data_IF_144606647917
#
_entry.id   IF_144606647917
#
_cell.length_a   1.000
_cell.length_b   1.000
_cell.length_c   1.000
_cell.angle_alpha   90.00
_cell.angle_beta   90.00
_cell.angle_gamma   90.00
#
_symmetry.space_group_name_H-M   'P 1'
#
loop_
_entity.id
_entity.type
_entity.pdbx_description
1 polymer ?
#
# COMPACT_ATOMS: atom_id res chain seq x y z
N UNK A 1 16.14 31.58 9.91
CA UNK A 1 14.60 32.69 9.03
C UNK A 1 14.35 31.10 8.58
N UNK A 2 15.28 29.85 8.37
CA UNK A 2 15.18 28.28 7.24
C UNK A 2 13.60 27.53 7.87
N UNK A 3 13.39 27.82 9.21
CA UNK A 3 11.90 26.80 10.02
C UNK A 3 10.51 27.17 9.26
N UNK A 4 10.69 29.07 9.04
CA UNK A 4 9.21 29.68 8.83
C UNK A 4 8.92 28.97 7.29
N UNK A 5 9.98 29.09 6.28
CA UNK A 5 9.45 28.74 4.87
C UNK A 5 8.89 27.60 4.63
N UNK A 6 9.75 26.66 5.65
CA UNK A 6 9.20 24.81 4.98
C UNK A 6 7.82 24.60 5.76
N UNK A 7 7.17 25.06 6.86
CA UNK A 7 6.09 25.26 7.04
C UNK A 7 5.10 25.44 6.22
N UNK A 8 5.09 26.64 5.87
CA UNK A 8 4.25 27.11 4.79
C UNK A 8 4.18 26.69 3.12
N UNK A 9 5.04 26.36 3.02
CA UNK A 9 5.71 25.31 2.27
C UNK A 9 4.72 24.12 2.22
N UNK A 10 4.33 23.71 2.77
CA UNK A 10 3.05 22.48 3.10
C UNK A 10 2.05 22.94 3.45
N UNK A 11 1.61 23.87 4.33
CA UNK A 11 0.42 24.46 4.39
C UNK A 11 -0.14 24.20 2.79
N UNK A 12 0.92 25.33 1.99
CA UNK A 12 0.62 25.78 0.78
C UNK A 12 0.61 24.77 -0.29
N UNK A 13 0.92 23.37 0.12
CA UNK A 13 0.71 22.65 -0.86
C UNK A 13 -0.57 21.96 -1.41
N UNK A 14 -0.95 21.57 -2.97
CA UNK A 14 -2.41 21.42 -3.62
C UNK A 14 -2.04 20.25 -2.97
N UNK A 15 -3.70 19.39 -2.60
CA UNK A 15 -3.31 17.99 -1.98
C UNK A 15 -5.08 17.99 -3.07
N UNK A 16 -5.51 16.48 -3.35
CA UNK A 16 -6.53 16.13 -3.47
C UNK A 16 -7.61 15.67 -2.74
N UNK A 17 -8.41 15.70 -2.99
CA UNK A 17 -9.42 15.32 -1.76
C UNK A 17 -10.96 14.87 -3.16
N UNK A 18 -11.82 14.16 -2.22
CA UNK A 18 -12.75 12.94 -2.54
C UNK A 18 -14.00 13.59 -1.53
N UNK A 19 -15.15 13.57 -1.94
CA UNK A 19 -16.58 13.75 -0.91
C UNK A 19 -16.92 12.71 -0.04
N UNK A 20 -16.35 11.49 -0.86
CA UNK A 20 -16.44 10.20 0.02
C UNK A 20 -15.33 8.98 -0.65
N UNK A 21 -15.77 8.07 0.00
CA UNK A 21 -15.10 6.70 -0.65
C UNK A 21 -15.40 6.40 -2.16
N UNK A 22 -16.72 6.41 -2.32
CA UNK A 22 -17.53 6.17 -3.24
C UNK A 22 -17.66 7.08 -4.70
N UNK A 23 -17.00 8.74 -4.14
CA UNK A 23 -17.06 9.14 -5.24
C UNK A 23 -16.24 9.24 -6.18
N UNK A 24 -16.02 8.89 -7.46
CA UNK A 24 -15.09 9.27 -8.42
C UNK A 24 -14.23 10.63 -8.81
N UNK A 25 -15.08 11.65 -8.42
CA UNK A 25 -14.84 13.08 -8.71
C UNK A 25 -13.76 13.33 -7.62
N UNK A 26 -12.27 14.05 -8.02
CA UNK A 26 -11.62 14.60 -7.20
C UNK A 26 -11.40 15.83 -7.49
N UNK A 27 -11.16 16.58 -6.75
CA UNK A 27 -10.70 18.44 -6.37
C UNK A 27 -9.69 18.28 -5.99
N UNK A 28 -9.66 19.61 -5.55
CA UNK A 28 -7.90 20.20 -5.39
C UNK A 28 -8.46 20.74 -4.46
N UNK A 29 -7.35 21.30 -3.00
CA UNK A 29 -7.70 22.21 -2.17
C UNK A 29 -6.04 22.17 -1.39
N UNK A 30 -5.88 23.49 -0.76
CA UNK A 30 -4.46 23.30 -0.11
C UNK A 30 -4.82 22.72 1.36
N UNK A 31 -3.33 22.07 1.96
CA UNK A 31 -3.53 21.39 3.07
C UNK A 31 -4.10 22.14 4.07
N UNK A 32 -3.65 23.32 4.06
CA UNK A 32 -3.94 24.59 4.89
C UNK A 32 -5.47 24.33 5.24
N UNK A 33 -6.57 24.00 4.57
CA UNK A 33 -7.56 24.14 4.04
C UNK A 33 -8.47 22.42 4.99
N UNK A 34 -7.28 21.79 4.75
CA UNK A 34 -8.16 20.22 5.34
C UNK A 34 -7.83 20.22 6.98
N UNK A 35 -6.60 20.54 7.32
CA UNK A 35 -6.37 20.99 8.29
C UNK A 35 -7.12 22.20 9.25
N UNK A 36 -7.58 23.08 8.44
CA UNK A 36 -8.61 24.27 8.93
C UNK A 36 -9.84 23.19 9.34
N UNK A 37 -10.74 22.73 8.12
CA UNK A 37 -12.03 22.03 8.33
C UNK A 37 -11.53 20.46 9.72
N UNK A 38 -10.79 20.28 9.65
CA UNK A 38 -10.57 18.95 10.62
C UNK A 38 -10.88 19.93 12.18
N UNK A 39 -9.68 20.98 12.31
CA UNK A 39 -9.77 21.76 13.44
C UNK A 39 -11.23 22.51 13.98
N UNK A 40 -11.68 22.97 12.76
CA UNK A 40 -13.18 23.50 13.07
C UNK A 40 -14.46 22.19 12.77
N UNK A 41 -13.95 21.12 13.41
CA UNK A 41 -14.67 19.80 13.60
C UNK A 41 -15.92 19.84 12.53
N UNK A 42 -15.46 20.18 10.85
CA UNK A 42 -16.69 20.13 10.02
C UNK A 42 -16.96 18.93 9.61
N UNK A 43 -16.75 18.13 10.22
CA UNK A 43 -17.55 16.30 10.03
C UNK A 43 -17.94 15.92 11.70
N UNK A 44 -17.93 16.80 12.60
CA UNK A 44 -18.48 16.07 14.00
C UNK A 44 -19.22 15.33 14.24
N UNK A 45 -19.90 15.29 13.59
CA UNK A 45 -21.85 14.62 14.25
C UNK A 45 -21.39 13.15 13.41
N UNK A 46 -20.75 12.98 12.23
CA UNK A 46 -20.64 11.42 11.75
C UNK A 46 -19.65 11.11 12.65
N UNK A 47 -18.39 11.69 12.85
CA UNK A 47 -17.06 11.34 13.97
C UNK A 47 -17.71 10.80 15.06
N UNK A 48 -18.76 11.28 15.76
CA UNK A 48 -19.31 10.92 16.66
C UNK A 48 -20.02 9.83 17.21
N UNK A 49 -20.96 9.53 15.91
CA UNK A 49 -21.37 8.35 15.45
C UNK A 49 -20.69 7.08 14.97
N UNK A 50 -19.31 7.31 14.43
CA UNK A 50 -18.31 6.78 13.87
C UNK A 50 -18.00 5.51 15.85
N UNK A 51 -17.78 6.64 16.38
CA UNK A 51 -16.94 6.30 17.48
C UNK A 51 -18.24 5.34 18.56
N UNK A 52 -19.26 6.07 18.50
CA UNK A 52 -20.69 5.73 19.36
C UNK A 52 -21.05 4.55 18.90
N UNK A 53 -20.68 3.88 17.49
CA UNK A 53 -21.28 2.63 16.73
C UNK A 53 -19.71 1.62 17.45
N UNK A 54 -18.69 2.20 17.40
CA UNK A 54 -17.87 1.27 17.45
C UNK A 54 -18.24 0.72 19.18
N UNK A 55 -17.90 1.50 19.57
CA UNK A 55 -18.12 1.48 21.52
C UNK A 55 -19.73 0.35 21.75
N UNK A 56 -20.15 1.03 20.97
CA UNK A 56 -21.46 -0.35 20.76
C UNK A 56 -21.25 -2.38 20.38
N UNK A 57 -20.19 -1.96 19.16
CA UNK A 57 -19.26 -3.09 18.64
C UNK A 57 -20.73 -3.35 17.26
N UNK A 58 -20.65 -2.01 16.59
CA UNK A 58 -21.46 -2.14 15.56
C UNK A 58 -20.63 -1.69 14.26
N UNK A 59 -19.50 -2.25 14.12
CA UNK A 59 -18.71 -1.99 13.54
C UNK A 59 -19.14 -2.31 12.16
N UNK A 60 -19.81 -2.65 11.43
CA UNK A 60 -19.69 -2.67 9.69
C UNK A 60 -20.86 -1.26 9.44
N UNK A 61 -21.47 -0.74 10.60
CA UNK A 61 -22.29 0.26 10.64
C UNK A 61 -21.48 1.43 10.72
N UNK A 62 -20.86 1.11 11.53
CA UNK A 62 -19.44 2.38 11.68
C UNK A 62 -18.44 2.54 10.44
N UNK A 63 -18.40 1.22 9.77
CA UNK A 63 -17.15 1.44 8.54
C UNK A 63 -18.26 1.80 7.59
N UNK A 64 -19.47 1.86 7.41
CA UNK A 64 -20.42 2.58 6.37
C UNK A 64 -20.40 4.13 6.81
N UNK A 65 -20.73 4.68 7.76
CA UNK A 65 -20.79 5.96 8.07
C UNK A 65 -19.24 6.39 7.80
N UNK A 66 -17.82 5.79 8.03
CA UNK A 66 -16.74 6.35 7.82
C UNK A 66 -16.60 6.14 6.09
N UNK A 67 -16.42 5.47 5.09
CA UNK A 67 -17.05 5.47 4.33
C UNK A 67 -17.74 6.43 3.48
N UNK A 68 -18.28 7.39 3.80
CA UNK A 68 -19.27 8.51 3.47
C UNK A 68 -18.66 9.83 4.27
N UNK A 69 -17.56 9.81 5.25
CA UNK A 69 -16.63 10.65 5.29
C UNK A 69 -15.95 11.10 4.01
N UNK A 70 -16.06 12.44 3.84
CA UNK A 70 -14.22 12.94 2.82
C UNK A 70 -13.31 12.34 3.00
N UNK A 71 -12.54 12.61 2.11
CA UNK A 71 -11.17 11.57 2.09
C UNK A 71 -10.59 12.89 1.32
N UNK A 72 -8.95 13.27 1.97
CA UNK A 72 -8.14 13.39 1.23
C UNK A 72 -6.56 12.75 1.27
N UNK A 73 -5.79 13.27 -0.37
CA UNK A 73 -4.37 12.45 -0.61
C UNK A 73 -3.13 12.76 -0.76
N UNK A 74 -2.47 12.83 0.68
CA UNK A 74 -1.42 13.86 0.83
C UNK A 74 -0.12 13.62 0.23
N UNK A 75 0.39 12.33 -0.27
CA UNK A 75 1.03 11.95 -0.86
C UNK A 75 1.59 12.12 -2.27
N UNK A 76 0.30 11.92 -2.55
CA UNK A 76 0.19 12.19 -4.54
C UNK A 76 -1.10 13.14 -4.57
N UNK A 77 -0.23 13.83 -5.85
CA UNK A 77 -1.54 14.81 -6.49
C UNK A 77 -2.14 14.07 -7.10
N UNK A 78 -3.37 13.74 -7.39
CA UNK A 78 -4.14 12.93 -9.09
C UNK A 78 -4.24 13.76 -9.54
N UNK A 79 -4.13 13.93 -10.85
CA UNK A 79 -4.50 14.50 -12.02
C UNK A 79 -6.26 14.01 -11.78
N UNK A 80 -6.97 14.95 -12.06
CA UNK A 80 -8.13 14.81 -12.12
C UNK A 80 -9.01 13.91 -13.09
N UNK A 81 -7.92 13.65 -14.81
CA UNK A 81 -7.96 12.90 -15.53
C UNK A 81 -8.10 11.51 -15.35
N UNK A 82 -7.19 11.08 -14.39
CA UNK A 82 -6.86 9.16 -14.33
C UNK A 82 -7.38 8.73 -12.94
N UNK A 83 -8.15 9.38 -12.23
CA UNK A 83 -8.55 9.03 -10.84
C UNK A 83 -7.59 8.65 -9.63
N UNK A 84 -7.82 8.66 -8.55
CA UNK A 84 -7.34 8.19 -7.60
C UNK A 84 -5.92 7.28 -7.43
N UNK A 85 -6.29 5.96 -8.62
CA UNK A 85 -5.70 5.01 -8.52
C UNK A 85 -4.21 4.76 -9.47
N UNK A 86 -4.17 6.09 -10.35
CA UNK A 86 -3.17 6.71 -10.87
C UNK A 86 -1.86 7.78 -10.38
N UNK A 87 -0.87 7.26 -10.21
CA UNK A 87 0.70 7.46 -10.02
C UNK A 87 1.32 8.69 -10.79
N UNK A 88 0.73 10.00 -10.57
CA UNK A 88 1.46 10.94 -11.49
C UNK A 88 2.86 11.82 -10.48
N UNK A 89 3.85 11.18 -11.46
CA UNK A 89 5.31 11.16 -11.12
C UNK A 89 5.69 12.50 -10.82
N UNK A 90 4.64 13.28 -11.29
CA UNK A 90 5.00 14.71 -11.50
C UNK A 90 4.37 15.49 -10.04
N UNK A 91 3.99 14.65 -8.84
CA UNK A 91 2.86 15.43 -7.90
C UNK A 91 2.90 15.06 -6.77
N UNK A 92 4.20 14.75 -6.25
CA UNK A 92 4.12 14.39 -4.94
C UNK A 92 4.80 16.20 -3.78
N UNK A 93 3.81 15.13 -2.90
CA UNK A 93 4.03 16.68 -1.93
C UNK A 93 5.18 16.70 -0.94
N UNK A 94 6.37 15.32 -1.06
CA UNK A 94 6.90 15.19 0.15
C UNK A 94 6.57 14.68 1.09
N UNK A 95 5.34 14.29 1.72
CA UNK A 95 4.94 14.47 2.79
C UNK A 95 4.36 12.31 2.97
N UNK A 96 4.80 12.15 4.30
CA UNK A 96 4.51 10.94 4.45
C UNK A 96 3.41 10.80 5.90
N UNK A 97 2.73 9.97 5.53
CA UNK A 97 1.70 9.74 6.59
C UNK A 97 1.86 8.68 7.31
N UNK A 98 1.42 8.48 8.65
CA UNK A 98 1.35 7.36 9.36
C UNK A 98 0.55 6.76 10.03
N UNK A 99 -0.18 5.90 10.21
CA UNK A 99 -1.44 5.60 10.89
C UNK A 99 -1.25 4.48 11.96
N UNK A 100 -1.85 5.62 13.14
CA UNK A 100 -1.52 4.46 14.15
C UNK A 100 -3.36 3.82 14.71
N UNK A 101 -3.45 2.57 14.29
CA UNK A 101 -4.69 2.18 14.86
C UNK A 101 -5.13 1.14 15.83
N UNK A 102 -6.22 0.70 16.05
CA UNK A 102 -6.34 -0.07 17.42
C UNK A 102 -5.85 0.25 18.80
N UNK A 103 -6.01 1.55 18.77
CA UNK A 103 -5.70 2.28 20.31
C UNK A 103 -6.72 3.14 20.70
N UNK A 104 -7.18 3.35 22.25
CA UNK A 104 -7.70 4.36 22.47
C UNK A 104 -7.27 5.78 22.19
N UNK A 105 -8.42 6.71 22.51
CA UNK A 105 -8.13 8.08 22.48
C UNK A 105 -7.23 8.79 23.28
N UNK A 106 -6.91 8.47 24.14
CA UNK A 106 -6.17 8.68 25.09
C UNK A 106 -5.04 8.11 25.46
N UNK A 107 -4.57 7.05 24.88
CA UNK A 107 -3.60 6.31 24.08
C UNK A 107 -3.23 7.21 23.40
N UNK A 108 -3.82 7.66 21.92
CA UNK A 108 -3.92 8.35 21.16
C UNK A 108 -2.81 9.63 21.40
N UNK A 109 -3.16 10.24 22.17
CA UNK A 109 -2.71 11.69 22.84
C UNK A 109 -1.71 11.55 23.91
N UNK A 110 -1.62 10.19 24.22
CA UNK A 110 0.08 10.03 24.66
C UNK A 110 1.39 9.79 24.12
N UNK A 111 0.75 8.88 22.80
CA UNK A 111 1.20 8.71 21.49
C UNK A 111 1.40 9.79 21.02
N UNK A 112 0.55 10.93 20.41
CA UNK A 112 0.81 12.49 19.82
C UNK A 112 1.70 13.27 21.09
N UNK A 113 2.08 13.20 22.66
CA UNK A 113 2.77 13.91 23.21
C UNK A 113 4.29 13.21 23.23
N UNK A 114 4.70 11.96 22.94
CA UNK A 114 5.34 11.34 22.85
C UNK A 114 6.41 11.91 21.49
N UNK A 115 5.42 11.80 20.81
CA UNK A 115 5.93 12.03 19.26
C UNK A 115 6.46 13.44 19.02
N UNK A 116 5.67 14.59 19.77
CA UNK A 116 6.14 15.86 20.20
C UNK A 116 7.29 16.29 20.86
N UNK A 117 7.66 15.31 21.87
CA UNK A 117 8.46 14.96 22.64
C UNK A 117 10.10 14.04 22.01
N UNK A 118 9.82 13.38 20.68
CA UNK A 118 10.65 12.56 20.03
C UNK A 118 11.52 13.66 19.76
N UNK A 119 12.95 13.28 19.16
CA UNK A 119 13.45 13.64 17.64
C UNK A 119 12.94 14.01 16.51
N UNK A 120 11.62 12.88 16.39
CA UNK A 120 11.02 13.53 15.34
C UNK A 120 10.23 14.58 15.23
N UNK A 121 10.07 15.14 16.22
CA UNK A 121 9.06 16.63 16.57
C UNK A 121 8.96 17.49 15.80
N UNK A 122 10.25 17.68 15.28
CA UNK A 122 10.74 19.03 14.46
C UNK A 122 10.57 18.53 12.76
N UNK A 123 10.24 17.08 12.70
CA UNK A 123 10.03 16.76 11.70
C UNK A 123 8.23 16.55 11.14
N UNK A 124 7.93 16.60 12.13
CA UNK A 124 5.97 16.50 11.86
C UNK A 124 5.68 17.82 11.41
N UNK A 125 4.75 17.41 10.26
CA UNK A 125 3.59 18.48 9.83
C UNK A 125 2.60 18.83 10.76
N UNK A 126 1.62 17.86 10.89
CA UNK A 126 0.67 17.79 11.21
C UNK A 126 -0.08 16.48 11.93
N UNK A 127 -0.15 16.44 13.11
CA UNK A 127 -0.93 15.18 13.81
C UNK A 127 -2.14 15.24 14.54
N UNK A 128 -3.16 14.46 14.58
CA UNK A 128 -4.49 14.60 14.71
C UNK A 128 -5.30 13.12 14.86
N UNK A 129 -6.34 13.05 15.81
CA UNK A 129 -6.92 12.24 15.76
C UNK A 129 -7.83 11.35 14.89
N UNK A 130 -7.83 10.13 14.37
CA UNK A 130 -8.34 9.48 13.36
C UNK A 130 -9.77 9.65 13.76
N UNK A 131 -10.84 9.51 12.57
CA UNK A 131 -12.41 9.20 12.72
C UNK A 131 -12.72 8.39 14.00
N UNK A 132 -11.62 7.17 13.77
CA UNK A 132 -11.82 6.23 14.87
C UNK A 132 -11.42 6.66 15.91
N UNK A 133 -10.81 7.33 16.55
CA UNK A 133 -9.87 7.66 17.41
C UNK A 133 -8.59 7.37 17.91
N UNK A 134 -7.64 6.53 16.46
CA UNK A 134 -6.49 5.89 16.82
C UNK A 134 -5.41 7.73 16.09
N UNK A 135 -4.07 7.77 16.40
CA UNK A 135 -3.52 8.55 15.69
C UNK A 135 -2.71 8.58 14.40
N UNK A 136 -3.27 9.90 13.64
CA UNK A 136 -2.60 10.35 12.62
C UNK A 136 -1.70 10.96 12.75
N UNK A 137 -0.42 11.21 11.98
CA UNK A 137 0.59 11.89 11.98
C UNK A 137 1.28 11.90 10.60
N UNK A 138 1.93 13.45 10.06
CA UNK A 138 2.54 13.34 8.80
C UNK A 138 3.80 13.64 9.25
N UNK A 139 4.89 13.43 8.37
CA UNK A 139 6.45 13.87 8.40
C UNK A 139 6.44 14.12 7.03
N UNK A 140 7.87 15.50 7.27
CA UNK A 140 8.20 15.74 6.25
C UNK A 140 9.35 15.28 5.27
N UNK A 141 9.35 15.12 4.22
CA UNK A 141 10.50 14.49 3.52
C UNK A 141 10.57 14.66 2.21
N UNK A 142 12.18 14.15 1.57
CA UNK A 142 12.61 14.82 0.37
C UNK A 142 12.30 13.82 -0.88
N UNK A 143 11.24 13.16 -0.60
CA UNK A 143 10.88 12.00 -1.62
C UNK A 143 10.36 13.07 -2.33
N UNK A 144 10.69 12.31 -4.13
CA UNK A 144 10.30 13.32 -5.46
C UNK A 144 9.70 12.34 -6.10
N UNK A 145 8.77 11.64 -5.51
CA UNK A 145 7.71 10.85 -6.07
C UNK A 145 8.09 9.80 -7.46
N UNK A 146 9.28 9.47 -7.90
CA UNK A 146 10.13 8.73 -9.01
C UNK A 146 9.43 7.29 -8.83
N UNK A 147 9.77 6.97 -7.80
CA UNK A 147 9.97 5.27 -7.43
C UNK A 147 8.68 4.86 -6.75
N UNK A 148 7.41 4.71 -6.29
CA UNK A 148 7.16 4.24 -5.17
C UNK A 148 7.35 2.88 -4.56
N UNK A 149 8.26 2.03 -4.90
CA UNK A 149 8.69 0.99 -4.27
C UNK A 149 10.34 1.24 -2.85
N UNK A 150 10.65 2.45 -3.73
CA UNK A 150 11.38 3.42 -2.52
C UNK A 150 10.70 4.02 -1.83
N UNK A 151 9.72 4.44 -2.16
CA UNK A 151 8.79 5.33 -1.27
C UNK A 151 8.22 4.22 0.47
N UNK A 152 7.63 2.82 -0.39
CA UNK A 152 7.49 2.12 0.96
C UNK A 152 8.94 1.79 1.65
N UNK A 153 10.06 1.33 0.88
CA UNK A 153 11.24 1.26 1.73
C UNK A 153 11.03 2.10 2.74
N UNK A 154 11.42 3.41 2.32
CA UNK A 154 11.61 4.48 3.33
C UNK A 154 10.89 4.44 4.28
N UNK A 155 9.13 4.24 4.14
CA UNK A 155 8.65 4.42 4.97
C UNK A 155 8.50 3.09 5.70
N UNK A 156 8.95 1.97 5.90
CA UNK A 156 9.53 0.63 6.48
C UNK A 156 10.34 1.49 7.33
N UNK A 157 11.30 1.91 6.98
CA UNK A 157 12.82 2.64 7.89
C UNK A 157 12.01 3.46 8.99
N UNK A 158 11.63 4.79 8.46
CA UNK A 158 11.15 5.94 9.22
C UNK A 158 9.96 4.93 10.32
N UNK A 159 9.20 4.05 9.97
CA UNK A 159 8.43 3.36 11.03
C UNK A 159 9.35 2.47 11.86
N UNK A 160 10.62 1.63 11.40
CA UNK A 160 11.17 1.28 12.62
C UNK A 160 11.74 1.99 13.44
N UNK A 161 12.17 3.05 12.95
CA UNK A 161 12.73 4.21 14.07
C UNK A 161 11.63 4.69 14.70
N UNK A 162 10.15 5.00 14.21
CA UNK A 162 9.32 5.84 15.17
C UNK A 162 8.68 4.39 16.36
N UNK A 163 8.72 3.44 16.16
CA UNK A 163 8.79 2.20 16.88
C UNK A 163 10.17 2.14 18.47
N UNK A 164 11.48 2.56 17.94
CA UNK A 164 12.37 2.72 18.44
C UNK A 164 12.20 4.09 19.86
N UNK A 165 11.40 5.18 18.80
CA UNK A 165 10.92 5.96 19.99
C UNK A 165 9.63 5.64 20.93
N UNK A 166 9.52 4.31 20.87
CA UNK A 166 7.63 3.94 21.39
C UNK A 166 6.88 3.80 21.22
N UNK A 167 6.83 4.32 19.58
CA UNK A 167 5.43 4.37 18.98
C UNK A 167 5.13 2.35 18.59
N UNK A 168 4.26 1.71 19.14
CA UNK A 168 3.56 0.85 19.21
C UNK A 168 3.27 -0.15 17.68
N UNK A 169 4.20 -1.26 17.76
CA UNK A 169 4.71 -1.82 16.57
C UNK A 169 3.50 -2.45 15.99
N UNK A 170 2.72 -3.08 16.67
CA UNK A 170 1.90 -3.81 16.02
C UNK A 170 0.65 -2.80 15.47
N UNK A 171 0.62 -2.16 15.59
CA UNK A 171 -0.72 -1.03 15.66
C UNK A 171 -0.64 -0.13 14.16
N UNK A 172 1.02 0.47 14.37
CA UNK A 172 0.83 0.76 13.00
C UNK A 172 0.11 0.27 11.37
N UNK A 173 -0.10 1.28 10.85
CA UNK A 173 -1.30 0.12 9.40
C UNK A 173 -0.30 0.11 8.02
N UNK A 174 0.47 -1.10 8.27
CA UNK A 174 1.09 -1.35 6.63
C UNK A 174 0.66 -0.84 5.65
N UNK A 175 -0.67 -0.11 5.21
CA UNK A 175 -1.05 -0.26 4.63
C UNK A 175 -0.58 1.37 3.82
N UNK A 176 -0.52 2.25 4.81
CA UNK A 176 -0.38 3.50 4.94
C UNK A 176 0.89 3.73 4.01
N UNK A 177 1.89 2.29 3.70
CA UNK A 177 3.38 2.40 3.04
C UNK A 177 2.78 2.63 1.48
N UNK A 178 1.30 2.95 0.88
CA UNK A 178 1.66 3.32 -0.26
C UNK A 178 1.29 4.85 -0.70
N UNK A 179 1.87 5.31 -1.51
CA UNK A 179 1.90 7.18 -1.60
C UNK A 179 0.43 7.47 -2.19
N UNK A 180 -0.08 6.28 -2.56
CA UNK A 180 -1.62 7.10 -3.43
C UNK A 180 -3.11 6.42 -2.04
N UNK A 181 -2.23 6.53 -1.10
CA UNK A 181 -3.71 5.65 0.31
C UNK A 181 -4.05 7.22 0.76
N UNK A 182 -5.65 7.27 0.67
CA UNK A 182 -6.15 8.47 0.93
C UNK A 182 -6.55 8.11 2.14
N UNK A 183 -6.83 9.16 3.26
CA UNK A 183 -6.95 9.17 4.37
C UNK A 183 -8.54 10.11 4.70
N UNK A 184 -9.27 9.62 5.47
CA UNK A 184 -10.39 10.38 5.73
C UNK A 184 -10.12 11.92 6.79
N UNK A 185 -10.69 12.54 6.33
CA UNK A 185 -11.64 13.68 7.03
C UNK A 185 -11.69 13.22 9.00
N UNK A 186 -11.28 13.98 9.40
CA UNK A 186 -11.49 13.54 11.28
C UNK A 186 -12.15 15.17 11.72
N UNK A 187 -12.55 15.26 13.31
CA UNK A 187 -12.41 16.12 13.96
C UNK A 187 -12.22 16.25 14.95
N UNK A 188 -10.94 16.82 15.16
CA UNK A 188 -10.26 17.36 16.21
C UNK A 188 -9.77 18.64 16.63
N UNK A 189 -10.25 19.37 17.23
CA UNK A 189 -10.15 21.04 17.68
C UNK A 189 -8.61 20.79 17.76
N UNK A 190 -8.10 19.77 18.51
CA UNK A 190 -6.40 19.51 19.25
C UNK A 190 -5.58 19.20 18.36
N UNK A 191 -5.49 18.93 16.70
CA UNK A 191 -4.95 18.89 15.80
C UNK A 191 -3.64 19.53 16.17
N UNK A 192 -2.66 19.19 16.19
CA UNK A 192 -1.03 19.76 16.19
C UNK A 192 -0.23 19.96 15.31
N UNK A 193 0.39 21.10 14.91
CA UNK A 193 1.49 21.46 14.28
C UNK A 193 2.87 21.29 14.53
N UNK A 194 3.92 21.06 14.10
CA UNK A 194 4.66 20.50 13.75
C UNK A 194 5.60 21.11 12.97
N UNK A 195 7.25 21.53 13.05
CA UNK A 195 8.30 22.55 12.36
C UNK A 195 8.54 22.16 11.15
N UNK A 196 7.50 20.96 10.16
CA UNK A 196 7.95 20.46 9.02
C UNK A 196 9.56 20.32 8.59
N UNK A 197 10.45 20.42 9.66
CA UNK A 197 11.70 19.89 8.96
C UNK A 197 11.86 18.93 7.99
N UNK A 198 12.64 19.20 6.95
CA UNK A 198 12.54 17.55 5.87
C UNK A 198 13.51 16.87 6.21
N UNK A 199 12.79 15.51 6.17
CA UNK A 199 14.07 14.29 6.71
C UNK A 199 14.34 13.83 5.26
N UNK A 200 15.60 13.92 5.16
CA UNK A 200 16.54 13.45 4.08
C UNK A 200 16.80 11.93 4.36
N UNK A 201 16.15 11.02 2.92
CA UNK A 201 16.05 10.32 2.09
C UNK A 201 17.63 9.32 1.91
N UNK A 202 18.28 10.86 1.54
CA UNK A 202 19.66 9.71 0.67
C UNK A 202 20.00 8.68 1.02
N UNK A 203 20.31 8.49 2.45
CA UNK A 203 21.13 7.33 2.82
C UNK A 203 20.13 6.25 2.44
N UNK A 204 18.71 6.20 2.73
CA UNK A 204 17.86 5.34 2.34
C UNK A 204 17.92 4.72 0.66
N UNK A 205 18.20 6.07 0.04
CA UNK A 205 18.08 5.76 -1.34
C UNK A 205 19.36 4.26 -1.61
N UNK A 206 20.65 4.94 -0.91
CA UNK A 206 21.95 3.94 -1.58
C UNK A 206 21.84 2.97 -1.01
N UNK A 207 20.76 2.70 0.45
CA UNK A 207 20.83 0.95 0.94
C UNK A 207 20.07 0.51 -0.07
N UNK A 208 18.76 1.21 -0.83
CA UNK A 208 17.48 0.80 -1.60
C UNK A 208 18.28 0.18 -3.12
N UNK A 209 19.38 1.24 -3.66
CA UNK A 209 19.88 0.51 -4.34
C UNK A 209 20.60 -0.74 -4.59
N UNK A 210 21.19 -0.87 -3.30
CA UNK A 210 22.18 -1.86 -3.14
C UNK A 210 21.04 -3.57 -2.88
N UNK A 211 19.83 -3.40 -2.41
CA UNK A 211 19.16 -4.25 -2.33
C UNK A 211 18.51 -4.22 -3.73
N UNK A 212 18.15 -3.29 -4.28
CA UNK A 212 17.24 -3.73 -6.18
C UNK A 212 17.93 -4.25 -6.40
N UNK A 213 19.59 -3.89 -6.69
CA UNK A 213 20.68 -4.55 -7.57
C UNK A 213 20.73 -5.95 -7.38
N UNK A 214 20.84 -6.39 -5.71
CA UNK A 214 20.82 -7.78 -5.26
C UNK A 214 19.60 -8.71 -5.74
N UNK A 215 18.59 -8.25 -5.58
CA UNK A 215 17.40 -9.11 -6.00
C UNK A 215 17.44 -9.21 -7.48
N UNK A 216 17.65 -7.79 -8.80
CA UNK A 216 17.91 -8.07 -9.72
C UNK A 216 18.85 -9.23 -10.28
N UNK A 217 19.60 -9.49 -9.70
CA UNK A 217 21.00 -10.47 -9.98
C UNK A 217 20.29 -11.74 -9.39
N UNK A 218 19.65 -11.90 -8.31
CA UNK A 218 19.15 -12.90 -8.20
C UNK A 218 18.06 -13.66 -9.07
N UNK A 219 17.14 -12.68 -9.38
CA UNK A 219 15.89 -12.60 -10.54
C UNK A 219 16.30 -12.98 -12.00
N UNK A 220 17.93 -12.62 -12.27
CA UNK A 220 18.31 -12.73 -13.26
C UNK A 220 18.92 -14.01 -13.32
N UNK A 221 19.55 -14.73 -12.19
CA UNK A 221 20.30 -15.76 -12.14
C UNK A 221 18.87 -16.46 -12.09
N UNK A 222 17.79 -16.38 -12.04
CA UNK A 222 17.02 -17.55 -11.56
C UNK A 222 16.17 -18.00 -13.16
N UNK A 223 15.86 -16.86 -14.21
CA UNK A 223 15.74 -16.99 -15.09
C UNK A 223 16.38 -17.63 -16.03
N UNK A 224 18.03 -17.50 -15.86
CA UNK A 224 19.22 -18.33 -16.57
C UNK A 224 18.86 -19.56 -16.28
N UNK A 225 18.48 -20.21 -14.67
CA UNK A 225 18.03 -21.33 -14.47
C UNK A 225 17.00 -22.24 -15.14
N UNK A 226 15.69 -21.13 -15.59
CA UNK A 226 14.81 -21.68 -16.00
C UNK A 226 14.95 -21.85 -17.14
N UNK A 227 15.66 -20.94 -18.25
CA UNK A 227 15.62 -21.06 -19.85
C UNK A 227 16.65 -22.22 -20.18
N UNK A 228 17.42 -22.95 -19.33
CA UNK A 228 18.08 -24.08 -19.26
C UNK A 228 17.78 -25.35 -18.60
N UNK A 229 16.77 -25.29 -18.06
CA UNK A 229 16.23 -26.41 -17.13
C UNK A 229 15.17 -27.55 -17.85
N UNK A 230 15.10 -28.85 -17.63
CA UNK A 230 13.98 -29.34 -18.48
C UNK A 230 12.99 -29.81 -17.46
N UNK A 231 11.82 -28.81 -18.15
CA UNK A 231 10.57 -28.70 -17.79
C UNK A 231 10.00 -29.92 -17.54
N UNK A 232 9.33 -30.24 -16.34
CA UNK A 232 8.62 -31.32 -16.08
C UNK A 232 6.92 -30.93 -16.04
N UNK A 233 6.46 -30.57 -17.28
CA UNK A 233 5.32 -30.53 -17.49
C UNK A 233 4.27 -31.39 -17.06
N UNK A 234 4.28 -32.59 -17.01
CA UNK A 234 3.18 -33.71 -16.30
C UNK A 234 3.31 -33.25 -14.65
N UNK A 235 4.54 -32.95 -13.88
CA UNK A 235 4.66 -32.53 -12.58
C UNK A 235 3.87 -31.09 -12.16
N UNK A 236 4.34 -30.29 -13.25
CA UNK A 236 3.07 -29.22 -13.31
C UNK A 236 1.81 -28.96 -13.41
N UNK A 237 1.37 -29.47 -14.27
CA UNK A 237 0.00 -29.68 -14.93
C UNK A 237 -0.64 -30.34 -13.89
N UNK A 238 -0.03 -31.49 -12.79
CA UNK A 238 -1.27 -32.10 -11.57
C UNK A 238 -0.82 -31.20 -10.84
N UNK A 239 -0.11 -30.63 -10.53
CA UNK A 239 0.28 -29.42 -9.32
C UNK A 239 -0.79 -28.53 -9.43
N UNK A 240 -0.87 -27.80 -10.63
CA UNK A 240 -1.83 -26.58 -11.11
C UNK A 240 -3.23 -27.56 -11.11
N UNK A 241 -3.72 -28.49 -11.38
CA UNK A 241 -4.79 -29.14 -11.21
C UNK A 241 -5.07 -29.02 -9.67
N UNK A 242 -4.50 -29.20 -8.97
CA UNK A 242 -4.95 -29.52 -7.33
C UNK A 242 -4.36 -28.23 -6.50
N UNK A 243 -3.96 -27.16 -7.16
CA UNK A 243 -4.02 -25.75 -6.49
C UNK A 243 -4.82 -24.82 -7.10
N UNK A 244 -5.20 -25.63 -8.24
CA UNK A 244 -6.88 -24.39 -8.99
C UNK A 244 -8.16 -25.26 -8.36
N UNK A 245 -7.87 -26.05 -8.20
CA UNK A 245 -9.11 -26.74 -7.69
C UNK A 245 -9.55 -26.24 -6.25
N UNK A 246 -7.95 -26.48 -4.93
CA UNK A 246 -7.94 -26.12 -3.87
C UNK A 246 -8.22 -24.33 -3.33
N UNK A 247 -8.22 -23.49 -4.29
CA UNK A 247 -8.11 -22.03 -4.50
C UNK A 247 -9.94 -21.79 -4.26
N UNK A 248 -10.65 -22.69 -6.08
CA UNK A 248 -11.67 -22.28 -5.80
C UNK A 248 -12.41 -23.06 -4.93
N UNK A 249 -12.17 -24.34 -4.08
CA UNK A 249 -13.36 -24.69 -3.17
C UNK A 249 -12.89 -23.99 -1.78
N UNK A 250 -11.96 -22.71 -1.81
CA UNK A 250 -11.74 -21.88 -0.59
C UNK A 250 -12.34 -20.55 -0.76
N UNK A 251 -13.15 -20.33 -1.81
CA UNK A 251 -13.04 -18.86 -2.42
C UNK A 251 -14.18 -18.42 -1.60
N UNK A 252 -14.36 -17.56 -0.34
CA UNK A 252 -15.43 -17.00 0.48
C UNK A 252 -15.63 -15.94 -0.22
N UNK A 253 -17.01 -15.27 -0.28
CA UNK A 253 -18.15 -13.86 -0.48
C UNK A 253 -16.60 -12.85 -0.47
N UNK A 254 -15.53 -12.63 0.70
CA UNK A 254 -14.64 -11.48 1.32
C UNK A 254 -13.06 -11.40 0.44
N UNK A 255 -12.93 -12.46 0.03
CA UNK A 255 -11.63 -12.60 -0.86
C UNK A 255 -11.14 -12.87 -2.35
N UNK A 256 -12.71 -12.42 -2.95
CA UNK A 256 -12.64 -13.34 -4.64
C UNK A 256 -11.41 -12.77 -5.73
N UNK A 257 -11.48 -11.08 -5.34
CA UNK A 257 -10.35 -10.54 -6.05
C UNK A 257 -8.97 -10.77 -5.75
N UNK A 258 -8.65 -11.38 -4.99
CA UNK A 258 -7.01 -12.10 -4.08
C UNK A 258 -7.31 -13.66 -5.14
N UNK A 259 -8.29 -14.42 -4.51
CA UNK A 259 -8.47 -15.61 -5.15
C UNK A 259 -8.17 -15.88 -6.72
N UNK A 260 -9.28 -14.54 -7.19
CA UNK A 260 -8.99 -14.82 -8.48
C UNK A 260 -7.21 -14.59 -9.03
N UNK A 261 -6.95 -12.95 -8.34
CA UNK A 261 -5.32 -12.97 -9.02
C UNK A 261 -4.95 -14.47 -8.70
N UNK A 262 -4.61 -14.78 -7.56
CA UNK A 262 -3.71 -16.58 -7.09
C UNK A 262 -3.87 -16.94 -8.18
N UNK A 263 -5.23 -17.57 -9.00
CA UNK A 263 -5.34 -18.70 -9.88
C UNK A 263 -4.77 -18.24 -11.06
N UNK A 264 -4.18 -16.55 -11.86
CA UNK A 264 -3.51 -16.62 -12.30
C UNK A 264 -2.19 -16.47 -11.99
N UNK A 265 -1.68 -16.31 -11.06
CA UNK A 265 -0.15 -16.14 -10.31
C UNK A 265 0.49 -17.87 -10.49
N UNK A 266 -0.83 -18.72 -10.04
CA UNK A 266 -0.41 -20.15 -9.78
C UNK A 266 -0.06 -20.97 -11.26
N UNK A 267 -0.97 -20.51 -12.10
CA UNK A 267 -0.97 -20.76 -13.82
C UNK A 267 0.15 -20.38 -14.26
N UNK A 268 1.17 -19.07 -14.20
CA UNK A 268 2.14 -18.24 -14.45
C UNK A 268 3.14 -19.04 -13.80
N UNK A 269 3.04 -19.50 -12.76
CA UNK A 269 4.32 -19.81 -11.55
C UNK A 269 4.39 -21.47 -12.10
N UNK A 270 3.70 -21.99 -12.17
CA UNK A 270 3.40 -23.35 -12.98
C UNK A 270 4.01 -23.46 -14.54
N UNK A 271 4.35 -22.57 -15.11
CA UNK A 271 4.62 -22.78 -16.71
C UNK A 271 3.62 -22.25 -17.57
N UNK A 272 2.46 -22.45 -17.39
CA UNK A 272 1.29 -22.57 -18.03
C UNK A 272 0.53 -21.62 -18.67
N UNK A 273 1.27 -20.35 -18.77
CA UNK A 273 1.19 -18.58 -19.04
C UNK A 273 -0.18 -18.19 -19.51
N UNK A 274 -0.43 -17.85 -20.06
CA UNK A 274 -1.82 -16.56 -20.26
C UNK A 274 -2.93 -17.73 -20.31
N UNK A 275 -3.15 -18.91 -20.89
CA UNK A 275 -3.78 -20.16 -21.23
C UNK A 275 -4.28 -20.59 -20.14
N UNK A 276 -3.20 -20.76 -19.30
CA UNK A 276 -3.49 -22.04 -17.86
C UNK A 276 -4.17 -21.25 -17.18
N UNK A 277 -3.87 -19.34 -17.01
CA UNK A 277 -4.71 -18.59 -16.01
C UNK A 277 -6.35 -18.78 -16.83
N UNK A 278 -6.45 -18.02 -18.03
CA UNK A 278 -7.62 -18.13 -18.68
C UNK A 278 -8.25 -19.47 -18.59
N UNK A 279 -7.74 -20.65 -18.15
CA UNK A 279 -8.73 -21.93 -17.89
C UNK A 279 -8.87 -22.09 -16.02
N UNK A 280 -8.11 -21.52 -15.83
CA UNK A 280 -8.37 -21.26 -13.84
C UNK A 280 -9.55 -21.26 -13.64
N UNK A 281 -9.35 -19.44 -14.47
CA UNK A 281 -10.87 -18.62 -14.60
C UNK A 281 -11.87 -19.08 -14.86
N UNK A 282 -12.00 -19.91 -16.33
CA UNK A 282 -13.06 -20.70 -16.40
C UNK A 282 -13.57 -21.83 -15.56
N UNK A 283 -12.68 -22.13 -15.02
CA UNK A 283 -13.09 -23.33 -13.71
C UNK A 283 -13.62 -22.18 -12.77
N UNK A 284 -13.35 -21.45 -12.25
CA UNK A 284 -13.91 -20.39 -11.30
C UNK A 284 -15.35 -19.73 -11.85
N UNK A 285 -15.53 -19.52 -12.75
CA UNK A 285 -16.62 -19.17 -13.43
C UNK A 285 -17.76 -20.23 -13.51
N UNK A 286 -17.34 -21.54 -14.21
CA UNK A 286 -18.20 -22.85 -13.93
C UNK A 286 -19.02 -23.00 -12.62
N UNK A 287 -18.13 -22.82 -11.40
CA UNK A 287 -18.27 -22.58 -9.84
C UNK A 287 -19.02 -21.27 -9.69
N UNK A 288 -19.29 -20.73 -10.08
CA UNK A 288 -19.88 -19.31 -9.70
C UNK A 288 -19.29 -18.66 -8.73
N UNK A 289 -17.80 -18.34 -9.13
CA UNK A 289 -16.94 -17.97 -7.90
C UNK A 289 -16.75 -16.98 -8.96
N UNK A 290 -16.34 -16.74 -10.28
CA UNK A 290 -15.97 -15.77 -10.70
C UNK A 290 -17.05 -14.30 -11.21
N UNK A 291 -17.13 -13.27 -10.63
CA UNK A 291 -18.16 -12.44 -10.91
C UNK A 291 -17.60 -11.21 -11.17
N UNK A 292 -16.73 -10.52 -11.54
CA UNK A 292 -15.77 -9.45 -12.17
C UNK A 292 -16.60 -8.73 -13.81
N UNK A 293 -16.46 -7.68 -13.72
CA UNK A 293 -16.75 -7.21 -15.03
C UNK A 293 -16.00 -7.16 -16.15
N UNK A 294 -15.03 -7.68 -15.90
CA UNK A 294 -13.47 -7.87 -16.52
C UNK A 294 -14.06 -8.99 -17.49
N UNK A 295 -13.54 -9.01 -18.66
CA UNK A 295 -13.39 -10.27 -19.36
C UNK A 295 -12.53 -11.62 -18.55
N UNK A 296 -12.43 -12.48 -19.31
CA UNK A 296 -11.82 -13.37 -18.75
C UNK A 296 -10.44 -13.44 -19.13
N UNK A 297 -9.63 -12.90 -20.19
CA UNK A 297 -8.76 -12.53 -20.98
C UNK A 297 -8.37 -11.42 -20.61
N UNK A 298 -8.98 -10.75 -20.63
CA UNK A 298 -8.33 -9.23 -20.10
C UNK A 298 -7.72 -9.41 -18.52
N UNK A 299 -8.55 -10.06 -17.45
CA UNK A 299 -8.17 -10.37 -16.34
C UNK A 299 -6.78 -11.36 -16.46
N UNK A 300 -6.24 -12.58 -17.16
CA UNK A 300 -4.85 -12.78 -16.89
C UNK A 300 -4.17 -12.31 -17.97
N UNK A 301 -4.46 -10.92 -18.73
CA UNK A 301 -3.11 -10.20 -19.27
C UNK A 301 -2.93 -9.19 -18.53
N UNK A 302 -4.15 -8.83 -17.23
CA UNK A 302 -3.90 -8.03 -16.49
C UNK A 302 -2.94 -8.61 -15.12
N UNK A 303 -3.51 -9.72 -14.84
CA UNK A 303 -2.32 -9.96 -13.91
C UNK A 303 -0.95 -10.49 -14.55
N UNK A 304 -0.65 -11.02 -15.72
CA UNK A 304 0.23 -11.37 -16.83
C UNK A 304 1.15 -10.42 -16.27
N UNK A 305 0.86 -8.76 -16.65
CA UNK A 305 1.80 -7.59 -15.77
C UNK A 305 2.68 -7.69 -14.86
N UNK A 306 2.09 -8.27 -13.47
CA UNK A 306 2.12 -8.49 -12.45
C UNK A 306 3.37 -9.53 -11.99
N UNK A 307 3.31 -10.42 -13.05
CA UNK A 307 4.29 -11.63 -13.22
C UNK A 307 5.84 -11.24 -13.34
N UNK A 308 6.54 -11.69 -12.41
CA UNK A 308 8.10 -11.67 -12.55
C UNK A 308 8.61 -12.42 -13.92
N UNK A 309 7.83 -13.08 -14.55
CA UNK A 309 8.55 -14.40 -15.27
C UNK A 309 9.23 -15.51 -15.10
N UNK A 310 9.06 -15.65 -13.94
CA UNK A 310 9.37 -17.12 -13.38
C UNK A 310 9.17 -18.01 -13.06
N UNK A 311 9.68 -19.05 -13.57
CA UNK A 311 8.59 -20.63 -12.89
C UNK A 311 9.15 -20.93 -12.07
N UNK A 312 8.43 -21.69 -11.37
CA UNK A 312 8.84 -22.32 -10.05
C UNK A 312 9.49 -23.54 -10.35
N UNK A 313 10.95 -23.14 -9.68
CA UNK A 313 12.35 -23.99 -9.90
C UNK A 313 11.28 -25.83 -9.44
N UNK A 314 10.66 -25.96 -8.50
CA UNK A 314 10.34 -27.17 -8.36
C UNK A 314 9.62 -28.02 -9.50
N UNK A 315 9.30 -27.20 -10.55
CA UNK A 315 8.95 -27.52 -11.90
C UNK A 315 10.11 -28.17 -12.60
N UNK A 316 10.91 -28.35 -12.36
CA UNK A 316 12.35 -28.59 -13.57
C UNK A 316 12.74 -29.63 -12.92
N UNK A 317 13.10 -30.66 -13.59
CA UNK A 317 14.18 -32.06 -13.29
C UNK A 317 15.56 -31.30 -12.55
N UNK A 318 15.55 -32.22 -11.37
CA UNK A 318 16.73 -32.02 -10.85
C UNK A 318 17.87 -32.31 -11.45
N UNK A 319 18.74 -31.33 -11.46
CA UNK A 319 19.99 -31.15 -12.16
C UNK A 319 21.25 -31.72 -11.29
N UNK A 320 22.18 -31.94 -12.14
CA UNK A 320 23.43 -32.62 -11.20
C UNK A 320 24.14 -31.25 -10.99
N UNK A 321 25.52 -31.23 -9.93
CA UNK A 321 26.09 -30.12 -9.20
C UNK A 321 26.68 -29.58 -10.36
N UNK A 322 27.57 -30.50 -11.64
CA UNK A 322 28.32 -30.54 -12.47
C UNK A 322 27.43 -29.32 -13.51
N UNK A 323 26.13 -29.99 -13.61
CA UNK A 323 25.26 -29.22 -14.84
C UNK A 323 24.75 -27.46 -14.14
N UNK A 324 24.58 -27.39 -12.50
CA UNK A 324 24.67 -26.23 -12.39
C UNK A 324 25.63 -25.26 -12.35
N UNK A 325 26.99 -26.16 -12.32
CA UNK A 325 28.22 -25.31 -12.35
C UNK A 325 28.68 -24.47 -13.36
N UNK A 326 27.79 -25.46 -14.62
CA UNK A 326 28.06 -24.85 -16.12
C UNK A 326 27.38 -23.72 -16.06
N UNK A 327 25.80 -23.85 -15.72
CA UNK A 327 25.59 -23.07 -15.65
C UNK A 327 25.66 -21.53 -15.30
N UNK A 328 26.10 -21.32 -13.61
CA UNK A 328 26.75 -20.62 -12.95
C UNK A 328 27.79 -19.68 -13.46
N UNK A 329 28.84 -20.98 -14.17
CA UNK A 329 30.35 -20.42 -15.34
C UNK A 329 29.48 -19.70 -16.87
N UNK A 330 28.95 -19.77 -16.68
CA UNK A 330 28.31 -18.75 -18.13
C UNK A 330 27.89 -17.43 -17.86
N UNK A 331 27.17 -17.39 -16.75
CA UNK A 331 26.85 -15.81 -16.43
C UNK A 331 27.87 -14.79 -15.45
#
# INVERSE_FOLDING_TARGET
MTNTNNVMKYLNADISIKKSMYDSTLTTAKLSTVIKLIRDEAVKNKIEKIRLLKANGAHDKAKEVKNNLPMFYLTCYHDIAGGANQYNENSHSGLMMFDIDKVSQDESKDLMYRLFNSEFADNVVFAFLSPSGGLKFTVATDYDGTDPDFYKHCYKKLYAHLVDIGMPEGNLDAQTCNANRGTYFSADKNIKLGKSKVISLEAYRAEYSILKAEEESMMSSLRAVNEHADYDEVYANRYWNNAVNNIIASMGSGDRHLNIFKLCMVSFKCGLGIEGAIEALNRAKANGQYTESMSIRNKALDAWKSFDGIVDIKFFKPRTAQQYAQIFSSL
#
